data_IF_717785415905
#
_entry.id   IF_717785415905
#
_cell.length_a   1.000
_cell.length_b   1.000
_cell.length_c   1.000
_cell.angle_alpha   90.00
_cell.angle_beta   90.00
_cell.angle_gamma   90.00
#
_symmetry.space_group_name_H-M   'P 1'
#
loop_
_entity.id
_entity.type
_entity.pdbx_description
1 polymer ?
#
# COMPACT_ATOMS: atom_id res chain seq x y z
N UNK A 1 10.70 16.56 -8.83
CA UNK A 1 10.10 17.39 -7.27
C UNK A 1 10.45 17.07 -6.18
N UNK A 2 10.83 17.59 -4.96
CA UNK A 2 11.19 17.68 -3.74
C UNK A 2 9.98 17.53 -2.73
N UNK A 3 8.71 17.87 -3.29
CA UNK A 3 7.86 17.19 -2.34
C UNK A 3 6.64 16.87 -3.28
N UNK A 4 5.75 15.93 -2.12
CA UNK A 4 4.64 15.63 -2.63
C UNK A 4 3.69 16.82 -2.79
N UNK A 5 2.61 17.02 -3.35
CA UNK A 5 1.41 17.70 -3.85
C UNK A 5 1.00 17.42 -3.08
N UNK A 6 -0.14 18.02 -2.42
CA UNK A 6 -1.63 18.15 -1.75
C UNK A 6 -2.91 17.33 -3.05
N UNK A 7 -2.83 17.32 -3.69
CA UNK A 7 -3.18 16.52 -5.01
C UNK A 7 -3.04 15.23 -5.26
N UNK A 8 -1.54 14.64 -5.28
CA UNK A 8 -1.53 13.78 -5.06
C UNK A 8 -1.72 13.14 -3.81
N UNK A 9 -1.86 13.42 -2.78
CA UNK A 9 -1.46 12.95 -1.29
C UNK A 9 -3.50 12.95 -1.26
N UNK A 10 -4.42 13.46 -2.11
CA UNK A 10 -5.74 13.38 -2.43
C UNK A 10 -5.78 12.19 -2.89
N UNK A 11 -5.72 11.85 -4.20
CA UNK A 11 -6.03 11.08 -4.95
C UNK A 11 -5.94 9.63 -4.62
N UNK A 12 -4.17 9.27 -3.31
CA UNK A 12 -3.94 8.30 -2.93
C UNK A 12 -4.99 7.92 -1.51
N UNK A 13 -5.65 8.89 -0.82
CA UNK A 13 -6.17 8.83 0.35
C UNK A 13 -7.48 8.05 -0.54
N UNK A 14 -8.11 8.58 -1.49
CA UNK A 14 -9.34 8.43 -2.14
C UNK A 14 -9.20 6.60 -2.81
N UNK A 15 -7.58 6.35 -3.72
CA UNK A 15 -7.47 4.98 -3.87
C UNK A 15 -7.66 4.10 -2.54
N UNK A 16 -6.99 4.71 -1.67
CA UNK A 16 -7.16 3.39 -0.02
C UNK A 16 -8.74 3.46 0.59
N UNK A 17 -9.50 4.54 0.42
CA UNK A 17 -11.03 4.87 0.48
C UNK A 17 -11.75 3.37 -0.35
N UNK A 18 -11.47 3.97 -1.84
CA UNK A 18 -11.92 2.35 -2.69
C UNK A 18 -11.40 0.81 -2.19
N UNK A 19 -10.31 1.04 -1.83
CA UNK A 19 -9.98 -0.55 -1.50
C UNK A 19 -10.60 -0.68 0.01
N UNK A 20 -10.45 0.46 1.35
CA UNK A 20 -11.34 -0.01 1.79
C UNK A 20 -12.97 -0.81 1.78
N UNK A 21 -13.05 -0.02 0.86
CA UNK A 21 -14.68 -0.40 0.52
C UNK A 21 -14.67 -1.62 -0.03
N UNK A 22 -13.71 -1.84 -1.00
CA UNK A 22 -13.83 -2.81 -1.45
C UNK A 22 -13.71 -4.61 -0.90
N UNK A 23 -12.71 -4.08 0.04
CA UNK A 23 -12.30 -5.20 1.21
C UNK A 23 -13.30 -5.15 2.49
N UNK A 24 -14.50 -4.75 2.50
CA UNK A 24 -15.77 -4.70 3.15
C UNK A 24 -16.20 -5.92 3.02
N UNK A 25 -16.39 -7.22 4.42
CA UNK A 25 -16.97 -8.16 4.52
C UNK A 25 -16.40 -8.97 3.16
N UNK A 26 -15.13 -8.74 3.04
CA UNK A 26 -14.28 -9.99 2.15
C UNK A 26 -12.80 -9.81 3.01
N UNK A 27 -12.55 -11.29 2.60
CA UNK A 27 -10.86 -11.40 3.30
C UNK A 27 -9.91 -11.03 2.05
N UNK A 28 -10.39 -10.89 1.03
CA UNK A 28 -9.14 -11.03 -0.45
C UNK A 28 -10.25 -9.56 -1.20
N UNK A 29 -9.18 -9.04 -1.84
CA UNK A 29 -9.55 -7.92 -3.19
C UNK A 29 -10.66 -7.87 -3.82
N UNK A 30 -10.74 -8.65 -4.70
CA UNK A 30 -11.58 -9.16 -5.46
C UNK A 30 -12.61 -10.42 -5.11
N UNK A 31 -12.83 -10.88 -3.82
CA UNK A 31 -14.14 -11.79 -3.21
C UNK A 31 -13.23 -12.68 -1.93
N UNK A 32 -14.23 -13.53 -1.95
CA UNK A 32 -13.20 -14.30 -0.83
C UNK A 32 -12.62 -15.40 -0.77
N UNK A 33 -11.89 -15.51 -2.27
CA UNK A 33 -10.73 -16.15 -2.58
C UNK A 33 -9.69 -15.45 -3.08
N UNK A 34 -8.34 -15.95 -2.88
CA UNK A 34 -7.39 -14.93 -3.04
C UNK A 34 -6.94 -14.80 -4.85
N UNK A 35 -6.73 -13.60 -5.20
CA UNK A 35 -6.44 -13.55 -7.09
C UNK A 35 -5.40 -12.95 -7.34
N UNK A 36 -5.40 -12.83 -8.28
CA UNK A 36 -3.69 -12.06 -8.84
C UNK A 36 -4.00 -10.47 -8.50
N UNK A 37 -5.44 -10.28 -8.18
CA UNK A 37 -5.48 -8.53 -8.05
C UNK A 37 -4.80 -8.57 -6.39
N UNK A 38 -4.80 -9.12 -6.13
CA UNK A 38 -3.94 -8.93 -4.20
C UNK A 38 -2.68 -8.90 -4.51
N UNK A 39 -2.10 -10.03 -5.11
CA UNK A 39 -0.45 -9.80 -5.69
C UNK A 39 -0.49 -8.39 -6.09
N UNK A 40 -1.26 -7.82 -7.31
CA UNK A 40 -0.85 -6.58 -8.09
C UNK A 40 -1.44 -5.15 -6.99
N UNK A 41 -1.85 -5.15 -6.07
CA UNK A 41 -2.58 -3.98 -4.89
C UNK A 41 -1.49 -3.94 -3.95
N UNK A 42 -1.19 -5.16 -3.59
CA UNK A 42 -0.23 -5.56 -2.19
C UNK A 42 1.20 -4.84 -2.67
N UNK A 43 1.60 -5.38 -4.02
CA UNK A 43 2.95 -4.70 -4.41
C UNK A 43 2.98 -2.85 -4.38
N UNK A 44 1.73 -2.79 -4.73
CA UNK A 44 1.62 -0.81 -4.63
C UNK A 44 1.60 -0.60 -3.31
N UNK A 45 0.43 -1.18 -2.36
CA UNK A 45 0.25 -0.64 -0.82
C UNK A 45 1.62 -1.21 -0.49
N UNK A 46 2.62 -1.61 -0.35
CA UNK A 46 3.54 -2.51 0.45
C UNK A 46 4.59 -1.17 0.24
N UNK A 47 4.69 -0.73 -1.48
CA UNK A 47 5.50 0.25 -1.47
C UNK A 47 4.77 1.62 -1.31
N UNK A 48 4.12 1.88 -1.01
CA UNK A 48 3.51 3.38 -0.73
C UNK A 48 3.61 3.24 1.04
N UNK A 49 3.42 2.23 1.86
CA UNK A 49 4.26 2.43 3.29
C UNK A 49 5.57 2.34 2.99
N UNK A 50 6.27 1.55 2.28
CA UNK A 50 7.67 1.83 2.62
C UNK A 50 7.81 3.14 2.25
N UNK A 51 7.06 3.69 1.53
CA UNK A 51 7.50 5.60 1.35
C UNK A 51 7.51 6.24 2.43
N UNK A 52 6.77 5.51 3.36
CA UNK A 52 6.36 6.73 4.69
C UNK A 52 4.88 6.67 4.71
N UNK A 53 3.85 6.44 3.93
CA UNK A 53 2.54 7.00 4.16
C UNK A 53 1.80 5.92 4.89
N UNK A 54 1.10 6.94 6.31
CA UNK A 54 0.75 6.37 6.88
C UNK A 54 -0.90 5.60 6.46
N UNK A 55 -1.22 4.29 6.56
CA UNK A 55 -2.71 3.99 5.75
C UNK A 55 -3.67 3.22 6.95
N UNK A 56 -3.44 3.55 8.12
CA UNK A 56 -3.75 3.38 9.35
C UNK A 56 -5.58 3.60 9.69
N UNK A 57 -5.34 5.04 9.16
CA UNK A 57 -6.85 5.37 8.80
C UNK A 57 -7.77 4.38 8.28
N UNK A 58 -7.45 3.83 7.12
CA UNK A 58 -7.90 2.62 6.51
C UNK A 58 -7.73 1.22 6.67
N UNK A 59 -8.83 0.73 7.82
CA UNK A 59 -8.09 -0.56 8.46
C UNK A 59 -8.68 -1.86 7.81
N UNK A 60 -9.47 -2.04 6.91
CA UNK A 60 -9.56 -3.08 5.93
C UNK A 60 -8.44 -3.26 4.99
N UNK A 61 -8.18 -1.99 4.42
CA UNK A 61 -6.79 -2.57 3.78
C UNK A 61 -5.60 -2.08 4.49
N UNK A 62 -5.48 -1.64 5.67
CA UNK A 62 -4.49 -2.37 7.00
C UNK A 62 -4.29 -3.69 6.80
N UNK A 63 -5.47 -4.40 7.70
CA UNK A 63 -5.60 -5.87 7.78
C UNK A 63 -5.46 -6.52 6.97
N UNK A 64 -5.89 -6.49 5.89
CA UNK A 64 -5.50 -7.03 4.48
C UNK A 64 -4.01 -6.75 3.79
N UNK A 65 -3.34 -5.96 4.17
CA UNK A 65 -1.77 -5.77 3.84
C UNK A 65 -1.21 -6.70 4.64
N UNK A 66 -1.46 -6.73 6.19
CA UNK A 66 -0.73 -7.64 6.68
C UNK A 66 -1.24 -9.01 6.90
N UNK A 67 -2.20 -9.08 5.99
CA UNK A 67 -2.66 -10.66 5.75
C UNK A 67 -1.80 -11.15 4.64
N UNK A 68 -1.54 -10.25 3.41
CA UNK A 68 -0.93 -10.44 2.29
C UNK A 68 0.56 -10.96 2.54
N UNK A 69 1.37 -9.78 4.16
CA UNK A 69 2.66 -9.87 4.33
C UNK A 69 2.68 -11.87 5.18
N UNK A 70 1.32 -11.48 5.48
CA UNK A 70 1.76 -13.16 6.20
C UNK A 70 1.36 -14.25 5.23
N UNK A 71 0.88 -14.17 4.23
CA UNK A 71 0.09 -15.50 3.30
C UNK A 71 0.10 -15.25 1.99
N UNK A 72 1.22 -14.58 1.76
CA UNK A 72 1.16 -14.38 0.30
C UNK A 72 2.35 -14.83 -0.27
N UNK A 73 3.05 -16.28 -0.72
CA UNK A 73 3.99 -16.78 -0.80
C UNK A 73 5.04 -15.42 -1.71
N UNK A 74 6.37 -15.71 -1.57
CA UNK A 74 7.05 -14.42 -2.51
C UNK A 74 6.83 -13.01 -1.82
N UNK A 75 6.51 -13.22 -0.92
CA UNK A 75 5.89 -11.56 -0.25
C UNK A 75 7.13 -10.65 0.26
N UNK A 76 7.98 -11.48 0.62
CA UNK A 76 9.41 -10.88 1.31
C UNK A 76 10.21 -10.14 0.16
N UNK A 77 10.31 -10.76 -1.44
CA UNK A 77 10.67 -10.87 -2.19
C UNK A 77 9.72 -9.21 -2.43
N UNK A 78 9.15 -9.23 -2.65
CA UNK A 78 8.06 -7.90 -2.77
C UNK A 78 8.49 -6.95 -1.98
N UNK A 79 8.84 -7.43 -0.82
CA UNK A 79 9.00 -6.00 0.78
C UNK A 79 10.50 -5.65 0.42
N UNK A 80 10.83 -6.36 -0.04
CA UNK A 80 12.55 -5.58 -0.20
C UNK A 80 12.66 -5.34 -1.30
N UNK A 81 12.06 -5.26 -2.44
CA UNK A 81 11.67 -4.38 -3.89
C UNK A 81 10.79 -3.23 -3.32
N UNK A 82 10.03 -3.12 -2.95
CA UNK A 82 9.72 -1.64 -1.97
C UNK A 82 10.17 -1.20 -0.84
N UNK A 83 11.49 -1.73 -0.42
CA UNK A 83 12.15 -0.67 0.78
C UNK A 83 13.06 -0.34 -0.11
N UNK A 84 13.44 -0.63 -1.40
CA UNK A 84 14.17 -0.57 -2.19
C UNK A 84 13.90 1.00 -2.80
N UNK A 85 12.60 1.01 -3.32
CA UNK A 85 11.71 2.21 -4.00
C UNK A 85 11.33 2.87 -2.84
N UNK A 86 10.84 2.39 -1.48
CA UNK A 86 10.88 3.79 -0.15
C UNK A 86 12.07 5.10 -0.34
N UNK A 87 13.24 3.86 0.04
CA UNK A 87 14.45 4.67 0.37
C UNK A 87 14.92 5.51 -0.74
N UNK A 88 14.45 5.04 -1.88
CA UNK A 88 14.93 5.84 -3.10
C UNK A 88 14.45 6.96 -3.31
N UNK A 89 12.73 6.98 -3.08
CA UNK A 89 11.68 7.80 -2.69
C UNK A 89 12.22 8.88 -1.70
N UNK A 90 12.46 8.33 -0.39
CA UNK A 90 12.83 8.88 0.75
C UNK A 90 13.91 10.08 0.63
N UNK A 91 15.20 9.62 -0.15
CA UNK A 91 16.37 10.56 -0.58
C UNK A 91 15.94 11.34 -0.93
N UNK A 92 14.68 11.41 -2.09
CA UNK A 92 14.59 12.36 -2.97
C UNK A 92 13.47 12.95 -2.68
N UNK A 93 12.70 13.29 -1.51
CA UNK A 93 11.65 13.88 -0.72
C UNK A 93 12.31 14.86 0.04
N UNK A 94 12.01 15.57 0.97
CA UNK A 94 12.89 16.43 2.08
C UNK A 94 12.05 15.92 3.33
N UNK A 95 12.26 16.00 3.90
CA UNK A 95 11.89 15.39 5.87
C UNK A 95 10.58 16.12 5.85
N UNK A 96 9.40 15.23 6.19
CA UNK A 96 8.13 15.69 6.62
C UNK A 96 7.42 15.96 5.64
N UNK A 97 7.67 16.29 4.28
CA UNK A 97 7.19 16.28 3.16
C UNK A 97 6.09 15.12 2.57
N UNK A 98 6.53 14.01 2.78
CA UNK A 98 5.69 12.51 2.59
C UNK A 98 4.18 12.92 2.61
#
# INVERSE_FOLDING_TARGET
EKTVSDEKKKDVEEALGWMDQFLTGRPWLAGTEFTIADCACAASISTLVEMGYDISSHRKTTEWCEKCKAELPGFDENLEGAKILGDIFKQKVDPGRI
#
